data_IF_234470544769
#
_entry.id   IF_234470544769
#
_cell.length_a   1.000
_cell.length_b   1.000
_cell.length_c   1.000
_cell.angle_alpha   90.00
_cell.angle_beta   90.00
_cell.angle_gamma   90.00
#
_symmetry.space_group_name_H-M   'P 1'
#
loop_
_entity.id
_entity.type
_entity.pdbx_description
1 polymer ?
#
# COMPACT_ATOMS: atom_id res chain seq x y z
N UNK A 1 3.26 -12.13 -1.44
CA UNK A 1 2.32 -10.92 -0.54
C UNK A 1 0.95 -11.48 -0.66
N UNK A 2 0.35 -11.53 -0.01
CA UNK A 2 -1.53 -11.64 0.14
C UNK A 2 -2.28 -9.96 0.42
N UNK A 3 -2.94 -10.09 -0.96
CA UNK A 3 -3.95 -8.76 -0.87
C UNK A 3 -5.60 -9.15 -1.13
N UNK A 4 -5.62 -9.03 0.05
CA UNK A 4 -7.72 -9.43 0.61
C UNK A 4 -8.44 -8.41 0.25
N UNK A 5 -9.45 -8.69 -0.41
CA UNK A 5 -10.92 -8.20 -0.28
C UNK A 5 -11.58 -9.05 -0.12
N UNK A 6 -12.74 -8.44 1.41
CA UNK A 6 -13.64 -8.95 1.44
C UNK A 6 -14.88 -7.99 2.49
N UNK A 7 -15.84 -8.53 2.47
CA UNK A 7 -17.39 -7.83 2.74
C UNK A 7 -16.86 -7.61 4.41
N UNK A 8 -17.07 -6.14 4.92
CA UNK A 8 -17.27 -5.54 5.88
C UNK A 8 -18.89 -5.13 6.05
N UNK A 9 -18.44 -4.48 7.29
CA UNK A 9 -20.08 -3.69 7.41
C UNK A 9 -20.48 -2.84 6.51
N UNK A 10 -21.78 -2.37 6.43
CA UNK A 10 -22.94 -2.20 5.40
C UNK A 10 -22.46 -2.05 4.12
N UNK A 11 -21.87 -2.88 3.58
CA UNK A 11 -21.79 -3.34 2.28
C UNK A 11 -20.31 -2.44 1.56
N UNK A 12 -19.52 -2.24 2.61
CA UNK A 12 -18.38 -2.21 1.99
C UNK A 12 -16.99 -2.88 2.03
N UNK A 13 -16.25 -3.29 1.65
CA UNK A 13 -14.91 -4.08 1.61
C UNK A 13 -14.12 -3.67 2.22
N UNK A 14 -13.34 -4.62 3.62
CA UNK A 14 -12.06 -4.30 3.82
C UNK A 14 -10.99 -5.31 3.52
N UNK A 15 -9.69 -4.70 2.98
CA UNK A 15 -9.08 -5.42 2.57
C UNK A 15 -7.66 -5.19 3.29
N UNK A 16 -6.54 -5.71 3.53
CA UNK A 16 -5.56 -6.04 4.11
C UNK A 16 -4.53 -6.36 3.21
N UNK A 17 -3.58 -5.56 3.46
CA UNK A 17 -2.14 -6.12 2.71
C UNK A 17 -0.53 -6.20 3.64
N UNK A 18 -0.31 -7.73 3.34
CA UNK A 18 0.37 -8.40 4.00
C UNK A 18 1.96 -8.63 3.14
N UNK A 19 2.85 -6.95 3.53
CA UNK A 19 3.75 -6.90 2.92
C UNK A 19 5.09 -7.72 3.20
N UNK A 20 4.99 -8.52 4.70
CA UNK A 20 6.73 -9.14 4.59
C UNK A 20 5.96 -10.78 4.84
N UNK A 21 6.89 -11.37 4.26
CA UNK A 21 6.38 -12.95 4.10
C UNK A 21 6.19 -13.60 5.59
N UNK A 22 5.14 -14.18 5.81
CA UNK A 22 4.88 -14.63 7.12
C UNK A 22 4.33 -16.20 6.82
N UNK A 23 5.29 -16.81 8.10
CA UNK A 23 4.78 -18.27 8.07
C UNK A 23 3.54 -18.92 8.00
N UNK A 24 2.83 -18.08 7.89
CA UNK A 24 0.77 -18.83 7.87
C UNK A 24 0.72 -17.94 6.37
N UNK A 25 0.98 -17.23 5.77
CA UNK A 25 0.83 -17.35 3.92
C UNK A 25 1.54 -18.55 3.56
N UNK A 26 0.36 -19.85 3.22
CA UNK A 26 0.72 -21.01 2.53
C UNK A 26 -0.03 -21.26 1.60
N UNK A 27 0.77 -20.87 0.54
CA UNK A 27 -0.34 -21.31 -1.09
C UNK A 27 -1.33 -20.03 -1.15
N UNK A 28 -1.64 -20.59 -2.56
CA UNK A 28 -2.93 -19.24 -2.87
C UNK A 28 -3.79 -19.69 -2.18
N UNK A 29 -4.57 -18.68 -2.07
CA UNK A 29 -6.26 -19.02 -1.96
C UNK A 29 -7.15 -19.71 -2.70
N UNK A 30 -7.33 -20.99 -1.76
CA UNK A 30 -8.40 -21.97 -3.12
C UNK A 30 -9.98 -21.33 -3.13
N UNK A 31 -10.20 -20.16 -2.56
CA UNK A 31 -11.56 -19.45 -2.85
C UNK A 31 -11.55 -18.62 -3.15
N UNK A 32 -10.65 -18.04 -3.84
CA UNK A 32 -10.76 -16.37 -4.49
C UNK A 32 -11.72 -16.74 -5.78
N UNK A 33 -12.30 -15.50 -6.15
CA UNK A 33 -13.18 -15.62 -7.33
C UNK A 33 -13.00 -14.62 -7.75
N UNK A 34 -11.14 -13.84 -7.65
CA UNK A 34 -10.65 -12.65 -8.20
C UNK A 34 -10.58 -13.41 -9.91
N UNK A 35 -10.45 -14.22 -10.21
CA UNK A 35 -10.37 -15.07 -11.79
C UNK A 35 -11.51 -14.56 -12.58
N UNK A 36 -13.07 -14.60 -12.06
CA UNK A 36 -14.24 -13.96 -12.35
C UNK A 36 -14.68 -12.54 -12.44
N UNK A 37 -13.22 -12.62 -12.43
CA UNK A 37 -13.78 -10.61 -12.39
C UNK A 37 -12.59 -9.83 -13.54
N UNK A 38 -11.63 -10.47 -13.23
CA UNK A 38 -10.02 -10.47 -13.57
C UNK A 38 -9.14 -11.37 -14.63
N UNK A 39 -9.26 -10.66 -15.91
CA UNK A 39 -8.22 -11.66 -16.91
C UNK A 39 -7.20 -12.24 -15.76
N UNK A 40 -6.36 -13.58 -15.50
CA UNK A 40 -5.88 -14.63 -14.88
C UNK A 40 -4.44 -13.85 -15.52
N UNK A 41 -4.06 -13.13 -16.60
CA UNK A 41 -2.75 -12.74 -16.90
C UNK A 41 -2.49 -10.79 -16.33
N UNK A 42 -3.38 -10.76 -15.76
CA UNK A 42 -3.29 -9.79 -15.33
C UNK A 42 -3.57 -9.01 -13.47
N UNK A 43 -3.42 -11.11 -12.98
CA UNK A 43 -3.67 -11.44 -11.90
C UNK A 43 -2.01 -11.20 -10.93
N UNK A 44 -1.05 -10.65 -11.65
CA UNK A 44 0.48 -10.44 -11.42
C UNK A 44 0.66 -9.09 -11.13
N UNK A 45 1.75 -8.81 -10.30
CA UNK A 45 2.40 -7.30 -10.32
C UNK A 45 3.57 -7.01 -10.70
N UNK A 46 3.64 -6.43 -11.82
CA UNK A 46 4.58 -5.96 -12.80
C UNK A 46 6.49 -5.49 -12.01
N UNK A 47 6.70 -5.96 -12.14
CA UNK A 47 8.33 -5.45 -11.93
C UNK A 47 8.61 -4.47 -12.92
N UNK A 48 8.94 -2.99 -12.79
CA UNK A 48 9.83 -2.28 -13.93
C UNK A 48 11.16 -1.66 -13.22
N UNK A 49 11.75 -0.98 -13.75
CA UNK A 49 12.82 -0.22 -13.85
C UNK A 49 13.05 1.05 -14.38
N UNK A 50 12.43 1.65 -13.63
CA UNK A 50 12.65 3.45 -13.81
C UNK A 50 14.17 4.17 -12.82
N UNK A 51 14.85 4.37 -13.33
CA UNK A 51 16.14 5.05 -12.67
C UNK A 51 15.89 6.19 -12.10
N UNK A 52 14.75 6.80 -12.67
CA UNK A 52 14.41 8.66 -12.30
C UNK A 52 12.81 8.60 -11.71
N UNK A 53 12.14 7.50 -11.18
CA UNK A 53 11.05 7.72 -10.86
C UNK A 53 11.09 7.96 -9.20
N UNK A 54 12.85 7.88 -8.62
CA UNK A 54 12.50 8.74 -7.55
C UNK A 54 12.51 9.58 -7.14
N UNK A 55 12.72 10.79 -8.49
CA UNK A 55 13.04 12.02 -8.45
C UNK A 55 11.80 12.97 -8.01
N UNK A 56 10.28 12.06 -7.93
CA UNK A 56 9.29 12.21 -7.66
C UNK A 56 8.99 13.06 -6.15
N UNK A 57 9.63 12.14 -5.44
CA UNK A 57 9.44 12.37 -3.78
C UNK A 57 9.93 13.28 -3.47
N UNK A 58 11.35 14.20 -4.21
CA UNK A 58 11.74 15.10 -3.79
C UNK A 58 10.98 16.33 -3.70
N UNK A 59 9.45 16.24 -4.36
CA UNK A 59 8.98 17.49 -4.52
C UNK A 59 8.00 17.13 -3.24
N UNK A 60 7.76 15.97 -2.25
CA UNK A 60 7.36 15.15 -1.66
C UNK A 60 7.21 16.26 0.16
N UNK A 61 6.82 16.22 0.67
CA UNK A 61 7.11 16.81 2.13
C UNK A 61 7.33 15.56 3.21
N UNK A 62 8.80 15.44 3.35
CA UNK A 62 9.40 14.88 4.48
C UNK A 62 8.74 15.08 5.83
N UNK A 63 7.91 14.24 6.47
CA UNK A 63 7.44 14.42 7.92
C UNK A 63 8.64 14.52 8.79
N UNK A 64 8.66 14.98 10.15
CA UNK A 64 9.94 15.20 11.09
C UNK A 64 10.13 13.78 11.95
N UNK A 65 8.95 13.28 12.28
CA UNK A 65 8.94 11.92 13.31
C UNK A 65 8.55 10.76 12.04
N UNK A 66 9.29 9.62 12.69
CA UNK A 66 8.67 8.27 12.01
C UNK A 66 6.97 8.47 12.06
N UNK A 67 6.61 7.29 11.19
CA UNK A 67 5.25 6.93 10.83
C UNK A 67 4.40 6.76 12.52
N UNK A 68 4.86 5.84 13.23
CA UNK A 68 4.76 5.55 14.41
C UNK A 68 4.90 6.60 15.37
N UNK A 69 5.92 7.95 15.09
CA UNK A 69 6.00 9.03 16.15
C UNK A 69 4.65 9.72 15.70
N UNK A 70 4.55 10.02 14.42
CA UNK A 70 3.57 11.05 14.39
C UNK A 70 2.05 10.42 14.08
N UNK A 71 1.98 9.14 14.66
CA UNK A 71 0.78 8.40 14.81
C UNK A 71 -0.13 9.54 16.27
N UNK A 72 -1.38 9.73 15.78
CA UNK A 72 -2.44 10.41 16.45
C UNK A 72 -1.80 12.03 17.10
N UNK A 73 -0.64 12.40 16.15
CA UNK A 73 -0.27 13.70 16.45
C UNK A 73 -0.45 14.68 14.84
N UNK A 74 -0.17 13.81 14.03
CA UNK A 74 -0.47 14.21 12.94
C UNK A 74 -1.47 14.00 11.96
N UNK A 75 -1.62 12.56 12.15
CA UNK A 75 -3.36 11.35 11.69
C UNK A 75 -3.39 10.51 12.35
N UNK A 76 -4.60 9.97 12.16
CA UNK A 76 -5.36 8.94 12.54
C UNK A 76 -5.39 7.74 11.51
N UNK A 77 -5.27 6.62 11.63
CA UNK A 77 -6.03 5.46 10.31
C UNK A 77 -7.36 5.04 10.53
N UNK A 78 -7.78 4.36 9.62
CA UNK A 78 -9.26 4.39 9.71
C UNK A 78 -9.64 2.50 10.37
N UNK A 79 -8.31 1.65 10.20
CA UNK A 79 -8.22 0.68 10.97
C UNK A 79 -6.91 0.24 11.11
N UNK A 80 -6.19 -0.70 10.99
CA UNK A 80 -4.73 -0.92 11.94
C UNK A 80 -3.78 -0.86 10.36
N UNK A 81 -2.38 -0.47 11.18
CA UNK A 81 -1.42 -0.58 10.45
C UNK A 81 -0.03 -1.29 11.36
N UNK A 82 -0.09 -2.70 11.22
CA UNK A 82 0.70 -3.24 11.56
C UNK A 82 2.04 -3.22 11.21
N UNK A 83 3.25 -3.02 12.92
CA UNK A 83 4.41 -3.02 12.88
C UNK A 83 5.47 -3.70 13.39
N UNK A 84 6.86 -4.23 12.93
CA UNK A 84 7.22 -5.05 13.88
C UNK A 84 8.20 -3.96 14.99
N UNK A 85 9.18 -5.25 15.65
CA UNK A 85 9.64 -4.24 17.15
C UNK A 85 10.58 -3.28 16.36
N UNK A 86 11.19 -3.36 15.17
CA UNK A 86 11.93 -2.03 14.61
C UNK A 86 11.29 -0.85 13.50
N UNK A 87 9.88 -0.99 13.82
CA UNK A 87 9.18 0.00 13.35
C UNK A 87 9.03 -0.38 11.44
N UNK A 88 9.08 -1.50 11.13
CA UNK A 88 9.05 -1.61 9.69
C UNK A 88 7.49 -2.60 9.66
N UNK A 89 6.95 -1.65 8.63
CA UNK A 89 5.56 -1.96 8.41
C UNK A 89 5.26 -3.49 7.82
N UNK A 90 4.64 -4.18 8.54
CA UNK A 90 4.08 -5.64 8.24
C UNK A 90 2.85 -6.29 7.54
N UNK A 91 2.19 -5.67 8.04
CA UNK A 91 0.49 -5.33 7.13
C UNK A 91 0.30 -3.94 7.35
N UNK A 92 -0.98 -3.67 6.79
CA UNK A 92 -1.96 -3.03 6.66
C UNK A 92 -3.32 -2.57 6.21
N UNK A 93 -4.64 -2.21 6.81
CA UNK A 93 -5.73 -2.29 6.40
C UNK A 93 -6.23 -1.10 5.72
N UNK A 94 -6.95 -1.27 4.75
CA UNK A 94 -7.73 -0.33 4.06
C UNK A 94 -9.20 -0.52 3.50
N UNK A 95 -10.09 0.32 3.65
CA UNK A 95 -11.53 0.24 2.93
C UNK A 95 -11.09 1.02 1.33
N UNK A 96 -11.63 0.31 0.60
CA UNK A 96 -12.18 0.72 -0.90
C UNK A 96 -13.48 -0.21 -1.54
N UNK A 97 -13.93 0.45 -2.26
CA UNK A 97 -15.41 -0.40 -3.09
C UNK A 97 -14.30 -1.81 -3.77
N UNK A 98 -15.48 -2.17 -3.84
CA UNK A 98 -14.98 -3.64 -4.99
C UNK A 98 -14.65 -3.17 -6.23
N UNK A 99 -15.30 -2.36 -6.88
CA UNK A 99 -15.18 -1.82 -7.79
C UNK A 99 -13.53 -1.11 -8.11
N UNK A 100 -13.28 0.09 -7.07
CA UNK A 100 -11.82 0.20 -6.94
C UNK A 100 -10.63 -1.02 -7.20
N UNK A 101 -10.78 -2.10 -5.98
CA UNK A 101 -10.14 -2.64 -6.05
C UNK A 101 -9.67 -3.60 -7.42
N UNK A 102 -10.90 -4.33 -7.85
CA UNK A 102 -10.41 -4.75 -9.03
C UNK A 102 -10.23 -4.40 -10.33
N UNK A 103 -10.43 -3.04 -10.00
CA UNK A 103 -10.06 -1.56 -11.04
C UNK A 103 -8.12 -1.77 -10.86
N UNK A 104 -7.93 -1.39 -9.33
CA UNK A 104 -6.62 -1.23 -9.60
C UNK A 104 -5.69 -2.59 -9.70
N UNK A 105 -5.94 -3.56 -9.69
CA UNK A 105 -5.29 -4.92 -10.24
C UNK A 105 -5.35 -4.98 -12.01
N UNK A 106 -6.54 -4.97 -12.26
CA UNK A 106 -6.86 -4.62 -13.76
C UNK A 106 -5.87 -3.74 -14.20
N UNK A 107 -5.40 -2.56 -14.21
CA UNK A 107 -4.68 -1.41 -14.50
C UNK A 107 -3.19 -1.68 -14.08
N UNK A 108 -2.76 -2.86 -13.43
CA UNK A 108 -1.62 -3.36 -12.63
C UNK A 108 -1.44 -1.64 -12.00
N UNK A 109 -2.20 -1.23 -11.03
CA UNK A 109 -1.63 0.10 -10.27
C UNK A 109 -1.03 -0.70 -9.05
N UNK A 110 -0.95 -1.95 -8.47
CA UNK A 110 0.14 -2.32 -7.89
C UNK A 110 1.34 -2.69 -8.78
N UNK A 111 2.40 -2.10 -8.01
CA UNK A 111 3.71 -2.26 -9.17
C UNK A 111 4.78 -2.00 -8.18
N UNK A 112 5.82 -2.79 -8.64
CA UNK A 112 7.17 -2.78 -8.20
C UNK A 112 7.88 -1.95 -9.41
N UNK A 113 8.55 -1.36 -8.70
CA UNK A 113 9.87 -0.03 -9.44
C UNK A 113 11.28 -0.18 -9.04
N UNK A 114 11.61 -0.55 -9.42
CA UNK A 114 13.48 -0.34 -8.82
C UNK A 114 13.76 1.35 -9.65
N UNK A 115 14.01 2.10 -8.77
CA UNK A 115 14.72 3.14 -9.02
C UNK A 115 15.72 3.87 -7.94
N UNK A 116 16.52 4.69 -8.38
CA UNK A 116 17.46 5.58 -7.48
C UNK A 116 17.06 7.13 -6.78
N UNK A 117 17.09 7.03 -5.25
CA UNK A 117 16.54 8.01 -4.77
C UNK A 117 17.46 8.05 -3.77
N UNK A 118 18.15 9.66 -3.49
CA UNK A 118 18.98 10.01 -2.31
C UNK A 118 20.49 9.15 -2.58
N UNK A 119 20.72 9.26 -3.68
CA UNK A 119 21.74 8.42 -4.33
C UNK A 119 21.94 7.03 -3.97
N UNK A 120 20.84 6.38 -3.43
CA UNK A 120 20.73 4.25 -3.30
C UNK A 120 19.59 3.84 -4.09
N UNK A 121 19.73 2.91 -4.34
CA UNK A 121 19.14 1.86 -5.04
C UNK A 121 17.58 1.70 -4.02
N UNK A 122 16.26 1.70 -4.69
CA UNK A 122 15.10 1.37 -3.74
C UNK A 122 14.12 0.78 -4.72
N UNK A 123 13.43 -0.37 -3.85
CA UNK A 123 12.15 -0.98 -5.00
C UNK A 123 11.05 0.39 -4.29
N UNK A 124 9.97 0.23 -5.06
CA UNK A 124 8.97 1.18 -4.75
C UNK A 124 7.78 0.19 -5.10
N UNK A 125 6.97 0.10 -3.74
CA UNK A 125 5.80 -0.83 -4.28
C UNK A 125 4.29 0.24 -4.39
N UNK A 126 3.53 0.04 -5.19
CA UNK A 126 2.52 0.83 -5.53
C UNK A 126 1.11 0.36 -4.90
N UNK A 127 0.34 1.07 -4.07
CA UNK A 127 -1.08 0.78 -3.55
C UNK A 127 -1.99 1.55 -4.40
N UNK A 128 -2.11 2.18 -5.34
CA UNK A 128 -2.84 3.43 -5.72
C UNK A 128 -3.02 3.48 -7.06
N UNK A 129 -3.55 4.21 -7.89
CA UNK A 129 -3.23 4.54 -9.30
C UNK A 129 -1.82 5.71 -9.42
N UNK A 130 -1.13 5.20 -10.34
CA UNK A 130 0.03 6.39 -10.42
C UNK A 130 -0.25 7.81 -9.95
N UNK A 131 -1.02 8.65 -10.34
CA UNK A 131 -1.43 9.72 -10.49
C UNK A 131 -1.88 10.10 -8.88
N UNK A 132 -2.12 9.03 -7.88
CA UNK A 132 -2.71 9.56 -7.18
C UNK A 132 -0.95 9.17 -5.82
N UNK A 133 -0.28 8.10 -6.50
CA UNK A 133 1.22 7.87 -6.06
C UNK A 133 2.33 9.31 -5.97
N UNK A 134 2.58 9.78 -7.22
CA UNK A 134 2.80 11.22 -7.61
C UNK A 134 2.64 11.93 -7.04
N UNK A 135 1.29 12.47 -6.80
CA UNK A 135 0.63 13.04 -6.14
C UNK A 135 1.99 14.38 -4.97
N UNK A 136 1.88 15.61 -5.65
CA UNK A 136 3.32 16.13 -4.67
C UNK A 136 2.43 16.90 -3.43
N UNK A 137 1.43 16.61 -2.78
CA UNK A 137 0.67 16.75 -1.68
C UNK A 137 0.51 15.82 -1.23
N UNK A 138 1.02 14.66 -1.91
CA UNK A 138 1.70 13.52 -0.14
C UNK A 138 2.82 13.86 0.08
N UNK A 139 2.91 13.02 1.15
CA UNK A 139 3.85 13.17 2.46
C UNK A 139 4.52 11.91 2.72
N UNK A 140 5.46 11.89 3.27
CA UNK A 140 6.40 10.58 2.91
C UNK A 140 7.00 10.90 4.79
N UNK A 141 6.41 9.83 5.54
CA UNK A 141 7.03 8.76 6.57
C UNK A 141 8.58 7.98 6.71
N UNK A 142 9.18 8.25 7.38
CA UNK A 142 10.48 6.86 7.22
C UNK A 142 9.73 6.27 8.38
N UNK A 143 9.85 4.91 8.41
CA UNK A 143 9.72 3.97 9.22
C UNK A 143 10.06 4.15 10.48
N UNK A 144 11.69 3.99 10.05
CA UNK A 144 12.43 4.29 11.78
C UNK A 144 14.04 5.27 11.33
N UNK A 145 14.78 5.51 12.30
CA UNK A 145 16.08 6.17 12.05
C UNK A 145 17.13 5.82 10.66
N UNK A 146 16.69 4.31 10.31
CA UNK A 146 17.65 4.09 9.66
C UNK A 146 17.84 4.61 7.71
N UNK A 147 16.29 5.07 7.95
CA UNK A 147 16.04 5.80 6.49
C UNK A 147 16.25 4.94 5.66
N UNK A 148 15.97 3.39 5.73
CA UNK A 148 15.84 2.44 4.23
C UNK A 148 14.80 1.75 3.93
N UNK A 149 13.55 2.05 4.67
CA UNK A 149 12.33 2.55 4.15
C UNK A 149 10.98 3.80 4.82
N UNK A 150 10.48 3.63 3.38
CA UNK A 150 9.89 5.08 3.95
C UNK A 150 8.10 4.14 3.33
N UNK A 151 7.47 5.39 3.98
CA UNK A 151 5.85 5.57 3.40
C UNK A 151 5.79 6.45 2.64
N UNK A 152 5.11 6.34 1.56
CA UNK A 152 4.28 7.45 0.81
C UNK A 152 3.05 7.52 1.10
N UNK A 153 2.09 8.80 1.83
CA UNK A 153 0.74 8.42 2.20
C UNK A 153 -0.02 10.12 1.90
N UNK A 154 -1.03 9.55 1.72
CA UNK A 154 -2.41 10.98 1.44
C UNK A 154 -2.41 11.26 2.85
N UNK A 155 -2.57 12.40 3.54
CA UNK A 155 -3.03 12.94 4.52
C UNK A 155 -4.13 13.68 4.13
N UNK A 156 -6.02 13.18 4.21
CA UNK A 156 -6.92 13.14 3.83
C UNK A 156 -7.78 12.95 4.85
N UNK A 157 -8.99 14.27 4.48
CA UNK A 157 -10.25 13.96 6.05
C UNK A 157 -10.84 12.99 5.96
N UNK A 158 -12.18 12.47 6.95
CA UNK A 158 -12.68 11.67 6.67
C UNK A 158 -13.65 11.56 5.67
N UNK A 159 -14.11 10.76 4.49
CA UNK A 159 -14.88 11.07 3.70
C UNK A 159 -15.56 9.61 3.57
N UNK A 160 -16.90 9.69 3.18
CA UNK A 160 -18.01 8.20 3.06
C UNK A 160 -18.98 9.23 1.52
N UNK A 161 -18.38 8.01 0.64
CA UNK A 161 -19.37 8.36 -0.76
C UNK A 161 -18.59 9.52 -1.09
N UNK A 162 -17.43 10.14 -1.28
CA UNK A 162 -16.71 11.34 -1.57
C UNK A 162 -17.16 12.65 -1.12
N UNK A 163 -17.83 12.16 -0.03
CA UNK A 163 -18.33 13.52 1.15
C UNK A 163 -17.42 13.83 2.13
N UNK A 164 -17.28 14.67 2.63
CA UNK A 164 -16.56 14.83 4.00
C UNK A 164 -17.39 15.25 5.32
N UNK A 165 -16.85 14.30 6.08
CA UNK A 165 -18.07 13.38 7.05
C UNK A 165 -17.00 14.10 8.77
N UNK A 166 -15.68 14.52 8.42
CA UNK A 166 -15.11 14.55 9.49
C UNK A 166 -13.39 15.54 9.24
N UNK A 167 -13.96 16.47 8.82
CA UNK A 167 -13.01 17.59 8.04
C UNK A 167 -11.64 17.89 9.17
N UNK A 168 -12.22 17.74 10.36
CA UNK A 168 -10.67 17.81 11.63
C UNK A 168 -10.59 16.52 11.97
N UNK A 169 -10.64 15.40 11.45
CA UNK A 169 -9.82 14.35 11.43
C UNK A 169 -9.25 13.39 10.10
N UNK A 170 -7.81 13.92 10.68
CA UNK A 170 -6.64 13.48 9.03
C UNK A 170 -6.48 12.39 9.15
N UNK A 171 -6.82 11.26 7.81
CA UNK A 171 -6.47 9.87 8.01
C UNK A 171 -5.49 9.57 6.76
N UNK A 172 -4.46 8.60 7.19
CA UNK A 172 -3.41 8.30 6.85
C UNK A 172 -4.16 7.17 5.68
N UNK A 173 -4.03 7.65 4.14
CA UNK A 173 -4.20 6.56 3.25
C UNK A 173 -2.59 6.18 2.61
N UNK A 174 -2.25 4.50 2.82
CA UNK A 174 -0.82 4.45 2.22
C UNK A 174 -1.23 4.47 0.91
N UNK A 175 0.14 4.97 -0.26
CA UNK A 175 0.42 5.20 -1.43
C UNK A 175 1.25 4.11 -2.41
N UNK A 176 2.60 4.32 -1.49
CA UNK A 176 3.06 3.66 -1.85
C UNK A 176 4.69 3.15 -0.58
N UNK A 177 5.33 2.18 -0.20
CA UNK A 177 5.97 1.99 0.27
C UNK A 177 7.25 1.97 -0.80
N UNK A 178 8.36 2.49 0.05
CA UNK A 178 9.80 2.74 -0.68
C UNK A 178 10.65 2.36 0.49
N UNK A 179 11.46 0.78 -0.04
CA UNK A 179 12.17 0.32 0.64
C UNK A 179 13.55 -0.36 -0.12
N UNK A 180 14.95 -0.37 0.46
CA UNK A 180 16.03 -0.75 0.56
C UNK A 180 16.23 -1.85 0.68
N UNK A 181 15.24 -2.88 1.63
CA UNK A 181 15.46 -3.90 2.54
C UNK A 181 14.65 -5.07 1.72
N UNK A 182 15.20 -5.43 0.65
CA UNK A 182 14.35 -7.07 -0.07
C UNK A 182 14.90 -8.38 0.90
N UNK A 183 15.37 -8.00 2.12
CA UNK A 183 15.52 -9.08 3.24
C UNK A 183 14.00 -8.56 4.25
N UNK A 184 13.67 -7.77 4.16
CA UNK A 184 12.39 -7.80 4.59
C UNK A 184 11.16 -7.40 3.47
N UNK A 185 11.33 -7.06 2.29
CA UNK A 185 10.19 -7.03 1.16
C UNK A 185 11.13 -7.88 0.35
N UNK A 186 10.65 -9.14 -0.07
CA UNK A 186 11.59 -9.36 -0.86
C UNK A 186 10.28 -9.46 -2.20
N UNK A 187 11.25 -9.22 -3.70
CA UNK A 187 11.04 -8.61 -5.00
C UNK A 187 10.13 -9.51 -5.46
N UNK A 188 10.79 -11.12 -5.33
CA UNK A 188 9.67 -12.37 -5.74
C UNK A 188 8.45 -12.05 -5.04
N UNK A 189 8.46 -12.10 -3.73
CA UNK A 189 7.03 -12.15 -2.91
C UNK A 189 6.48 -11.22 -3.56
N UNK A 190 6.68 -9.75 -3.42
CA UNK A 190 5.77 -8.21 -3.86
C UNK A 190 5.09 -9.21 -5.45
N UNK A 191 6.38 -8.73 -6.49
CA UNK A 191 5.88 -9.61 -7.86
C UNK A 191 4.59 -10.67 -8.07
N UNK A 192 4.80 -11.50 -6.63
CA UNK A 192 3.73 -12.72 -6.63
C UNK A 192 2.42 -12.97 -6.01
N UNK A 193 1.55 -11.87 -5.75
CA UNK A 193 0.99 -11.09 -5.17
C UNK A 193 -0.26 -13.06 -5.02
N UNK A 194 -0.97 -12.98 -3.83
CA UNK A 194 -2.25 -13.79 -3.92
C UNK A 194 -3.18 -12.96 -3.56
N UNK A 195 -4.37 -12.53 -4.57
CA UNK A 195 -5.12 -11.52 -4.77
C UNK A 195 -6.24 -12.68 -4.17
N UNK A 196 -6.52 -12.40 -2.80
CA UNK A 196 -7.81 -13.24 -2.22
C UNK A 196 -9.12 -12.29 -2.17
N UNK A 197 -9.58 -12.15 -3.39
CA UNK A 197 -11.54 -11.84 -3.26
C UNK A 197 -12.10 -12.35 -2.94
N UNK A 198 -12.61 -12.58 -1.95
CA UNK A 198 -14.18 -13.16 -1.51
C UNK A 198 -15.39 -11.82 -1.55
N UNK A 199 -16.47 -12.67 -2.04
CA UNK A 199 -17.70 -11.62 -1.97
C UNK A 199 -19.07 -12.61 -1.39
N UNK A 200 -19.59 -12.50 -0.19
CA UNK A 200 -20.85 -13.05 -0.04
C UNK A 200 -21.88 -12.84 -1.12
N UNK A 201 -22.47 -14.24 -1.25
CA UNK A 201 -23.23 -14.68 -3.00
C UNK A 201 -24.87 -14.24 -2.45
#
# INVERSE_FOLDING_TARGET
MRITCSPAYAGKMIGSIELQPSKFITGTSKNTIITDHVDPELIAIPYVEDPEFGSIFDAMKMMKGTYQEEFQESYDVEFTIDVDKKGYITQFEHTFSLERYLDLVRTQSYQVIQTNWKGRTFHVMTYSYMEEVCNPNNVIFKCNNAEDVFVVAELAPYCVGGVVVQPNNIYLHLRALISARDDLYPIDYMCEPDFDLSIEA
#
